data_IF_119500135750
#
_entry.id   IF_119500135750
#
_cell.length_a   1.000
_cell.length_b   1.000
_cell.length_c   1.000
_cell.angle_alpha   90.00
_cell.angle_beta   90.00
_cell.angle_gamma   90.00
#
_symmetry.space_group_name_H-M   'P 1'
#
loop_
_entity.id
_entity.type
_entity.pdbx_description
1 polymer ?
#
# COMPACT_ATOMS: atom_id res chain seq x y z
N UNK A 1 -20.63 21.77 -6.59
CA UNK A 1 -19.45 21.86 -6.06
C UNK A 1 -19.02 20.59 -5.26
N UNK A 2 -18.01 20.04 -6.12
CA UNK A 2 -17.18 18.44 -5.99
C UNK A 2 -16.83 19.18 -4.23
N UNK A 3 -17.71 18.61 -3.46
CA UNK A 3 -16.53 18.47 -2.04
C UNK A 3 -15.82 17.09 -1.81
N UNK A 4 -14.48 17.71 -1.87
CA UNK A 4 -13.29 17.02 -1.89
C UNK A 4 -13.15 16.72 -0.49
N UNK A 5 -13.28 15.64 -0.08
CA UNK A 5 -13.56 15.15 1.40
C UNK A 5 -11.71 15.05 1.56
N UNK A 6 -11.28 15.79 2.34
CA UNK A 6 -9.82 15.83 2.24
C UNK A 6 -10.15 14.84 3.37
N UNK A 7 -9.71 13.66 2.88
CA UNK A 7 -9.21 12.20 3.59
C UNK A 7 -7.49 12.72 3.76
N UNK A 8 -7.30 12.96 4.97
CA UNK A 8 -6.04 12.28 5.72
C UNK A 8 -6.03 11.84 5.00
N UNK A 9 -5.74 11.00 4.19
CA UNK A 9 -4.76 9.97 3.94
C UNK A 9 -3.19 10.18 4.09
N UNK A 10 -2.86 9.39 5.25
CA UNK A 10 -1.76 9.54 5.77
C UNK A 10 -0.63 8.71 5.01
N UNK A 11 0.00 9.29 3.86
CA UNK A 11 1.18 8.85 3.24
C UNK A 11 2.38 8.16 3.76
N UNK A 12 2.92 7.69 3.41
CA UNK A 12 4.04 6.55 3.93
C UNK A 12 5.35 7.62 4.25
N UNK A 13 6.35 8.02 4.75
CA UNK A 13 7.24 8.73 5.16
C UNK A 13 8.55 8.59 3.83
N UNK A 14 8.63 7.10 3.34
CA UNK A 14 9.01 7.27 2.17
C UNK A 14 8.51 6.56 1.40
N UNK A 15 8.75 6.83 -0.07
CA UNK A 15 8.05 6.27 -1.38
C UNK A 15 8.92 7.31 -1.87
N UNK A 16 8.54 6.44 -3.94
CA UNK A 16 8.46 7.09 -4.98
C UNK A 16 7.40 8.39 -5.37
N UNK A 17 8.09 9.40 -5.64
CA UNK A 17 6.94 10.61 -5.97
C UNK A 17 6.07 10.48 -7.16
N UNK A 18 6.46 9.54 -7.98
CA UNK A 18 5.76 8.96 -9.14
C UNK A 18 4.57 8.37 -9.32
N UNK A 19 4.46 7.32 -8.22
CA UNK A 19 4.13 6.39 -7.49
C UNK A 19 2.88 6.68 -6.18
N UNK A 20 2.94 7.97 -5.83
CA UNK A 20 2.28 8.64 -4.64
C UNK A 20 0.90 8.97 -5.00
N UNK A 21 0.38 9.27 -6.18
CA UNK A 21 -1.19 9.55 -6.41
C UNK A 21 -1.92 7.76 -6.38
N UNK A 22 -0.89 6.61 -6.59
CA UNK A 22 -1.30 5.38 -6.96
C UNK A 22 -1.28 4.87 -5.72
N UNK A 23 0.16 5.14 -4.35
CA UNK A 23 -0.25 4.94 -3.34
C UNK A 23 -1.41 5.76 -1.91
N UNK A 24 -1.81 6.40 -2.63
CA UNK A 24 -3.18 7.52 -2.17
C UNK A 24 -4.27 6.67 -2.06
N UNK A 25 -4.37 6.14 -3.62
CA UNK A 25 -5.87 5.52 -3.51
C UNK A 25 -5.54 4.03 -3.23
N UNK A 26 -4.99 3.39 -3.11
CA UNK A 26 -4.77 2.08 -2.58
C UNK A 26 -4.90 1.99 -0.99
N UNK A 27 -4.10 2.95 -0.47
CA UNK A 27 -4.53 3.51 1.02
C UNK A 27 -6.14 3.76 1.51
N UNK A 28 -6.80 5.14 0.22
CA UNK A 28 -8.07 4.96 0.26
C UNK A 28 -9.03 4.00 0.45
N UNK A 29 -8.58 2.90 -0.24
CA UNK A 29 -9.63 1.42 -0.31
C UNK A 29 -9.16 0.76 1.07
N UNK A 30 -8.97 1.38 1.96
CA UNK A 30 -8.49 0.67 3.23
C UNK A 30 -9.30 1.22 4.39
N UNK A 31 -10.33 0.83 5.40
CA UNK A 31 -10.74 1.60 6.39
C UNK A 31 -9.22 2.79 7.19
N UNK A 32 -9.94 3.71 8.15
CA UNK A 32 -9.03 4.70 8.53
C UNK A 32 -8.20 4.24 9.04
N UNK A 33 -8.96 3.69 10.27
CA UNK A 33 -7.50 2.81 11.26
C UNK A 33 -6.82 1.92 10.99
N UNK A 34 -6.57 1.46 9.76
CA UNK A 34 -5.24 0.78 8.80
C UNK A 34 -4.44 1.61 8.01
N UNK A 35 -4.84 2.54 7.72
CA UNK A 35 -3.99 3.18 6.32
C UNK A 35 -2.83 3.69 7.15
N UNK A 36 -3.07 4.03 8.38
CA UNK A 36 -1.57 4.58 9.23
C UNK A 36 -0.13 3.59 9.06
N UNK A 37 -1.38 2.22 10.13
CA UNK A 37 -0.34 0.97 10.05
C UNK A 37 0.24 0.74 8.40
N UNK A 38 -0.67 0.86 7.70
CA UNK A 38 0.01 0.28 6.08
C UNK A 38 0.52 1.21 5.33
N UNK A 39 0.58 2.16 5.68
CA UNK A 39 1.34 3.37 5.11
C UNK A 39 2.85 3.22 5.61
N UNK A 40 2.97 2.84 6.93
CA UNK A 40 4.14 2.89 7.95
C UNK A 40 4.96 1.18 6.95
N UNK A 41 4.27 0.54 7.25
CA UNK A 41 5.08 -0.76 6.68
C UNK A 41 5.10 -0.58 5.24
N UNK A 42 4.21 -0.34 4.43
CA UNK A 42 5.10 0.08 3.17
C UNK A 42 6.19 0.63 2.59
N UNK A 43 6.55 1.96 4.10
CA UNK A 43 7.88 2.73 4.35
C UNK A 43 8.59 1.86 4.62
N UNK A 44 8.46 0.79 5.41
CA UNK A 44 9.60 0.19 5.54
C UNK A 44 10.15 -0.98 4.69
N UNK A 45 8.93 -1.50 3.95
CA UNK A 45 9.40 -2.02 3.07
C UNK A 45 10.59 -1.55 1.62
N UNK A 46 10.16 -0.42 1.57
CA UNK A 46 10.37 0.26 0.74
C UNK A 46 12.15 0.32 1.48
N UNK A 47 11.69 1.13 2.32
CA UNK A 47 13.76 1.25 2.55
C UNK A 47 14.55 0.01 2.87
N UNK A 48 13.70 -0.97 3.42
CA UNK A 48 14.66 -2.26 3.10
C UNK A 48 14.98 -2.83 2.21
N UNK A 49 14.54 -2.85 0.93
CA UNK A 49 14.58 -3.16 -0.56
C UNK A 49 15.41 -2.47 -1.05
N UNK A 50 15.69 -0.89 -0.57
CA UNK A 50 16.36 0.00 -1.04
C UNK A 50 17.71 -0.43 -0.64
N UNK A 51 17.75 -0.86 0.61
CA UNK A 51 19.02 -1.04 1.30
C UNK A 51 19.41 -2.20 1.02
N UNK A 52 19.05 -3.23 0.86
CA UNK A 52 19.60 -4.46 0.20
C UNK A 52 19.73 -4.89 -1.23
N UNK A 53 19.08 -3.51 -2.38
CA UNK A 53 20.09 -3.77 -3.30
C UNK A 53 21.14 -2.91 -3.37
N UNK A 54 22.24 -3.54 -3.80
CA UNK A 54 24.10 -2.96 -3.75
C UNK A 54 24.03 -2.77 -4.72
N UNK A 55 23.32 -2.44 -6.04
CA UNK A 55 23.39 -1.18 -7.28
C UNK A 55 22.77 0.15 -6.96
N UNK A 56 23.41 0.90 -6.41
CA UNK A 56 22.94 2.14 -6.29
C UNK A 56 21.66 3.09 -7.33
N UNK A 57 22.30 2.50 -8.79
CA UNK A 57 20.94 3.24 -9.77
C UNK A 57 19.62 2.37 -9.55
N UNK A 58 20.16 0.96 -9.27
CA UNK A 58 18.65 -0.28 -9.04
C UNK A 58 17.64 0.18 -7.76
N UNK A 59 18.39 0.83 -6.99
CA UNK A 59 17.60 0.37 -5.65
C UNK A 59 16.33 1.52 -5.10
N UNK A 60 16.38 2.34 -5.94
CA UNK A 60 15.10 3.05 -6.08
C UNK A 60 14.10 1.65 -6.68
N UNK A 61 13.97 1.36 -8.18
CA UNK A 61 13.00 0.41 -8.38
C UNK A 61 12.96 -1.07 -8.17
N UNK A 62 14.28 -1.40 -7.25
CA UNK A 62 13.87 -2.37 -6.58
C UNK A 62 13.08 -1.83 -5.27
N UNK A 63 13.46 -0.86 -4.46
CA UNK A 63 12.53 -0.59 -3.71
C UNK A 63 11.03 -0.62 -4.09
N UNK A 64 10.14 0.52 -5.02
CA UNK A 64 9.33 0.48 -5.87
C UNK A 64 8.59 -0.60 -5.69
N UNK A 65 9.42 -1.92 -6.75
CA UNK A 65 8.86 -3.08 -7.05
C UNK A 65 8.43 -3.92 -5.53
N UNK A 66 9.17 -4.14 -5.00
CA UNK A 66 8.63 -4.84 -3.34
C UNK A 66 7.72 -4.10 -2.39
N UNK A 67 7.94 -2.65 -2.34
CA UNK A 67 6.93 -2.05 -1.43
C UNK A 67 5.29 -1.90 -2.30
N UNK A 68 5.59 -1.57 -3.67
CA UNK A 68 4.19 -1.65 -4.62
C UNK A 68 3.72 -2.99 -4.77
N UNK A 69 4.26 -3.98 -4.80
CA UNK A 69 3.81 -5.29 -5.31
C UNK A 69 3.28 -5.89 -3.51
N UNK A 70 3.76 -5.80 -2.53
CA UNK A 70 3.53 -5.83 -1.01
C UNK A 70 2.26 -4.69 -0.74
N UNK A 71 2.49 -3.53 -0.73
CA UNK A 71 0.94 -3.23 -1.01
C UNK A 71 -0.43 -3.73 -1.86
N UNK A 72 0.27 -3.81 -2.94
CA UNK A 72 -1.07 -4.67 -3.95
C UNK A 72 -1.74 -6.16 -3.22
N UNK A 73 -0.85 -6.88 -2.95
CA UNK A 73 -0.99 -7.78 -2.13
C UNK A 73 -2.10 -7.77 -1.70
N UNK A 74 -1.91 -6.78 -0.35
CA UNK A 74 -2.67 -6.46 0.79
C UNK A 74 -3.96 -6.03 0.18
N UNK A 75 -3.74 -5.24 -0.55
CA UNK A 75 -5.35 -4.21 -0.84
C UNK A 75 -6.46 -5.46 -1.81
N UNK A 76 -5.66 -6.56 -2.31
CA UNK A 76 -6.42 -7.48 -3.07
C UNK A 76 -6.80 -8.35 -2.24
N UNK A 77 -6.22 -9.02 -1.20
CA UNK A 77 -6.82 -9.87 -0.22
C UNK A 77 -7.53 -9.35 0.55
N UNK A 78 -6.97 -7.98 0.84
CA UNK A 78 -7.97 -7.27 1.84
C UNK A 78 -9.22 -7.08 1.80
N UNK A 79 -9.96 -6.46 0.45
CA UNK A 79 -10.54 -5.71 0.14
C UNK A 79 -11.93 -6.67 0.07
N UNK A 80 -12.02 -8.32 -0.22
CA UNK A 80 -13.04 -9.22 -0.42
C UNK A 80 -13.32 -9.54 1.14
N UNK A 81 -12.42 -9.50 2.08
CA UNK A 81 -11.99 -9.65 3.60
C UNK A 81 -13.16 -8.85 4.28
N UNK A 82 -12.93 -7.62 3.52
CA UNK A 82 -13.67 -6.42 4.68
C UNK A 82 -15.21 -5.70 4.20
N UNK A 83 -15.12 -6.11 2.69
CA UNK A 83 -16.38 -6.04 2.17
C UNK A 83 -17.48 -7.24 2.21
N UNK A 84 -17.44 -7.96 3.12
CA UNK A 84 -18.14 -9.32 3.57
C UNK A 84 -18.27 -10.27 2.58
N UNK A 85 -17.38 -10.55 1.09
CA UNK A 85 -17.60 -11.42 0.45
C UNK A 85 -16.70 -13.03 1.13
N UNK A 86 -16.86 -12.59 2.27
CA UNK A 86 -16.40 -14.12 2.59
C UNK A 86 -16.79 -15.01 2.33
N UNK A 87 -16.92 -15.55 1.38
CA UNK A 87 -17.78 -16.95 1.05
C UNK A 87 -17.94 -18.06 2.44
N UNK A 88 -18.80 -18.34 2.62
CA UNK A 88 -18.85 -19.57 3.51
C UNK A 88 -17.92 -21.06 2.56
N UNK A 89 -17.56 -21.65 3.59
CA UNK A 89 -16.53 -22.47 3.29
C UNK A 89 -17.71 -23.65 2.81
N UNK A 90 -17.28 -24.25 1.85
CA UNK A 90 -17.83 -25.41 0.88
C UNK A 90 -17.92 -26.16 2.21
N UNK A 91 -19.45 -26.48 2.63
CA UNK A 91 -19.68 -27.56 3.04
C UNK A 91 -19.21 -29.07 2.21
N UNK A 92 -18.34 -29.38 2.69
CA UNK A 92 -18.26 -31.04 2.56
C UNK A 92 -19.16 -32.12 3.05
#
# INVERSE_FOLDING_TARGET
MYQDEYFHVTMPTVFAREDAPWIKEQLATLPAGMREKIAMAYAQAYQEAFDAEPVSFRQQNAARRTANRRLREFCTRYTPAVRGYTSLPPKV
#
